data_IF_523889644032
#
_entry.id   IF_523889644032
#
_cell.length_a   1.000
_cell.length_b   1.000
_cell.length_c   1.000
_cell.angle_alpha   90.00
_cell.angle_beta   90.00
_cell.angle_gamma   90.00
#
_symmetry.space_group_name_H-M   'P 1'
#
loop_
_entity.id
_entity.type
_entity.pdbx_description
1 polymer ?
#
# COMPACT_ATOMS: atom_id res chain seq x y z
N UNK A 1 15.49 22.84 3.08
CA UNK A 1 15.11 23.12 1.80
C UNK A 1 15.10 21.55 1.08
N UNK A 2 15.60 20.27 0.61
CA UNK A 2 15.10 19.22 0.44
C UNK A 2 13.82 18.47 0.83
N UNK A 3 13.22 18.57 2.23
CA UNK A 3 11.81 18.16 2.57
C UNK A 3 10.92 18.85 2.15
N UNK A 4 11.37 20.61 2.53
CA UNK A 4 10.35 21.75 1.91
C UNK A 4 9.93 21.32 0.23
N UNK A 5 10.50 20.78 -0.36
CA UNK A 5 10.64 20.18 -1.96
C UNK A 5 9.54 19.00 -1.73
N UNK A 6 9.37 18.49 -1.03
CA UNK A 6 8.85 17.21 -0.67
C UNK A 6 7.47 17.43 -0.39
N UNK A 7 7.11 18.77 0.86
CA UNK A 7 5.91 18.94 1.24
C UNK A 7 5.34 19.93 -0.06
N UNK A 8 6.14 20.47 -0.62
CA UNK A 8 5.68 21.23 -2.12
C UNK A 8 4.96 20.20 -2.66
N UNK A 9 5.97 19.17 -3.01
CA UNK A 9 5.22 17.90 -3.87
C UNK A 9 4.01 17.18 -3.47
N UNK A 10 4.05 16.87 -2.72
CA UNK A 10 2.74 16.96 -1.36
C UNK A 10 1.35 17.52 -1.94
N UNK A 11 1.80 18.29 -1.34
CA UNK A 11 0.67 19.41 -1.58
C UNK A 11 0.03 19.72 -3.20
N UNK A 12 0.86 19.71 -4.00
CA UNK A 12 1.01 19.76 -5.59
C UNK A 12 -0.15 18.53 -5.59
N UNK A 13 0.61 17.30 -5.75
CA UNK A 13 -0.23 16.12 -5.65
C UNK A 13 -1.45 16.01 -5.02
N UNK A 14 -1.73 16.49 -3.95
CA UNK A 14 -2.88 16.27 -3.26
C UNK A 14 -4.27 16.44 -3.78
N UNK A 15 -3.56 17.57 -5.06
CA UNK A 15 -4.86 18.49 -5.95
C UNK A 15 -5.44 16.85 -7.28
N UNK A 16 -4.51 16.08 -6.58
CA UNK A 16 -5.03 14.90 -8.15
C UNK A 16 -5.41 13.62 -7.39
N UNK A 17 -6.41 12.65 -8.12
CA UNK A 17 -6.71 11.42 -7.62
C UNK A 17 -5.82 10.28 -7.30
N UNK A 18 -5.98 9.62 -6.72
CA UNK A 18 -4.99 8.59 -5.80
C UNK A 18 -4.65 7.20 -7.47
N UNK A 19 -5.52 7.37 -8.22
CA UNK A 19 -5.36 6.70 -9.10
C UNK A 19 -6.07 7.58 -10.91
N UNK A 20 -5.62 7.36 -11.63
CA UNK A 20 -5.83 7.98 -13.04
C UNK A 20 -6.01 6.80 -14.24
N UNK A 21 -6.42 7.51 -15.63
CA UNK A 21 -6.41 6.38 -16.55
C UNK A 21 -6.61 4.97 -16.69
N UNK A 22 -8.03 5.03 -15.83
CA UNK A 22 -8.66 3.49 -16.28
C UNK A 22 -7.86 2.83 -14.66
N UNK A 23 -7.58 3.14 -13.48
CA UNK A 23 -7.11 2.60 -12.01
C UNK A 23 -5.64 2.70 -12.31
N UNK A 24 -4.71 3.15 -13.29
CA UNK A 24 -3.52 3.37 -12.78
C UNK A 24 -2.96 4.13 -11.48
N UNK A 25 -2.38 3.41 -10.59
CA UNK A 25 -2.02 4.31 -9.06
C UNK A 25 -1.32 5.41 -9.56
N UNK A 26 -1.12 6.53 -8.89
CA UNK A 26 -0.97 7.65 -9.05
C UNK A 26 0.49 7.43 -8.17
N UNK A 27 1.61 7.34 -8.72
CA UNK A 27 3.03 7.51 -7.96
C UNK A 27 3.54 8.10 -7.55
N UNK A 28 3.39 8.93 -8.02
CA UNK A 28 3.65 10.66 -7.53
C UNK A 28 4.24 11.21 -6.56
N UNK A 29 3.58 10.97 -4.70
CA UNK A 29 4.10 11.09 -4.09
C UNK A 29 5.30 10.29 -3.54
N UNK A 30 5.25 8.97 -3.77
CA UNK A 30 6.13 8.14 -3.57
C UNK A 30 7.60 7.94 -4.38
N UNK A 31 7.33 8.75 -5.55
CA UNK A 31 7.99 8.93 -6.30
C UNK A 31 9.03 10.49 -6.04
N UNK A 32 8.31 11.28 -5.95
CA UNK A 32 8.81 12.54 -5.13
C UNK A 32 10.23 12.09 -3.90
N UNK A 33 8.86 11.26 -3.01
CA UNK A 33 9.80 10.95 -1.85
C UNK A 33 11.18 10.30 -2.19
N UNK A 34 10.87 9.44 -2.74
CA UNK A 34 12.13 8.38 -2.79
C UNK A 34 13.48 9.74 -3.61
N UNK A 35 13.33 10.38 -4.37
CA UNK A 35 14.21 11.28 -5.40
C UNK A 35 14.46 12.44 -4.24
N UNK A 36 13.84 12.78 -3.41
CA UNK A 36 14.35 13.73 -2.21
C UNK A 36 15.22 12.86 -1.44
N UNK A 37 14.91 11.34 -0.98
CA UNK A 37 15.82 11.00 -0.13
C UNK A 37 17.66 10.70 -1.03
N UNK A 38 17.22 9.90 -2.03
CA UNK A 38 18.27 10.02 -3.37
C UNK A 38 19.25 10.95 -3.39
N UNK A 39 19.09 12.68 -2.92
CA UNK A 39 19.67 13.67 -3.30
C UNK A 39 19.65 14.27 -4.44
N UNK A 40 18.46 14.05 -5.07
CA UNK A 40 17.59 14.01 -6.44
C UNK A 40 16.22 15.80 -5.75
N UNK A 41 16.66 16.66 -5.49
CA UNK A 41 15.34 17.35 -5.10
C UNK A 41 15.00 18.05 -5.34
N UNK A 42 16.02 18.90 -5.99
CA UNK A 42 16.25 19.78 -7.34
C UNK A 42 15.86 19.70 -8.58
N UNK A 43 15.39 17.82 -8.61
CA UNK A 43 14.84 17.63 -10.09
C UNK A 43 13.55 17.52 -9.53
N UNK A 44 12.50 17.72 -8.85
CA UNK A 44 11.07 16.65 -7.94
C UNK A 44 10.03 17.83 -8.03
N UNK A 45 10.43 19.25 -8.23
CA UNK A 45 9.46 20.56 -9.03
C UNK A 45 8.93 19.88 -10.34
N UNK A 46 10.31 20.29 -11.24
CA UNK A 46 10.04 19.74 -12.49
C UNK A 46 9.54 18.20 -12.80
N UNK A 47 9.94 17.27 -12.52
CA UNK A 47 9.30 15.81 -12.66
C UNK A 47 7.99 16.05 -12.26
N UNK A 48 7.54 16.66 -10.83
CA UNK A 48 5.95 17.01 -10.99
C UNK A 48 5.64 17.48 -11.98
N UNK A 49 6.06 18.51 -12.34
CA UNK A 49 5.27 19.42 -13.72
C UNK A 49 4.82 18.70 -14.49
N UNK A 50 5.69 17.74 -14.69
CA UNK A 50 5.77 16.89 -16.05
C UNK A 50 4.94 15.66 -15.61
N UNK A 51 4.77 14.82 -14.45
CA UNK A 51 4.23 13.95 -13.98
C UNK A 51 2.55 14.25 -13.84
N UNK A 52 2.17 15.21 -13.12
CA UNK A 52 0.92 16.15 -13.31
C UNK A 52 0.20 16.08 -14.09
N UNK A 53 0.69 16.14 -15.48
CA UNK A 53 -0.32 16.14 -16.44
C UNK A 53 -1.38 14.88 -17.27
N UNK A 54 -0.29 13.83 -16.32
CA UNK A 54 -1.39 12.52 -16.87
C UNK A 54 -2.17 12.24 -15.51
N UNK A 55 -2.18 13.02 -14.38
CA UNK A 55 -3.14 12.86 -13.60
C UNK A 55 -4.67 13.30 -13.90
N UNK A 56 -5.83 12.57 -12.60
CA UNK A 56 -6.91 13.05 -13.56
C UNK A 56 -6.86 14.24 -11.40
N UNK A 57 -7.88 14.87 -11.73
CA UNK A 57 -8.49 15.58 -11.04
C UNK A 57 -8.81 14.78 -9.35
N UNK A 58 -8.44 15.27 -8.02
CA UNK A 58 -9.06 14.34 -7.09
C UNK A 58 -10.79 14.28 -7.30
N UNK A 59 -11.33 12.88 -6.63
CA UNK A 59 -12.40 12.75 -6.62
C UNK A 59 -13.15 13.83 -5.78
N UNK A 60 -14.70 14.39 -5.91
CA UNK A 60 -15.11 14.42 -4.87
C UNK A 60 -15.69 13.78 -3.92
N UNK A 61 -15.98 14.52 -2.25
CA UNK A 61 -16.80 13.70 -1.68
C UNK A 61 -18.10 14.08 -1.90
N UNK A 62 -18.88 12.71 -1.75
CA UNK A 62 -20.42 12.89 -2.19
C UNK A 62 -21.24 12.48 -0.90
N UNK A 63 -20.56 12.47 0.43
CA UNK A 63 -20.98 12.00 1.45
C UNK A 63 -19.92 11.83 2.65
N UNK A 64 -20.69 11.87 3.81
CA UNK A 64 -19.67 11.33 5.27
C UNK A 64 -19.65 9.38 5.04
N UNK A 65 -18.23 9.12 5.70
CA UNK A 65 -18.29 7.71 6.11
C UNK A 65 -19.11 7.72 7.29
N UNK A 66 -19.98 7.32 7.85
CA UNK A 66 -20.33 7.25 9.30
C UNK A 66 -20.65 5.93 9.70
N UNK A 67 -20.51 4.85 8.57
CA UNK A 67 -20.76 3.72 8.59
C UNK A 67 -19.37 3.04 7.93
N UNK A 68 -18.56 2.92 8.76
CA UNK A 68 -17.14 2.31 8.42
C UNK A 68 -17.12 0.76 7.53
N UNK A 69 -17.86 0.30 8.16
CA UNK A 69 -17.98 -1.23 7.82
C UNK A 69 -18.31 -1.73 6.29
N UNK A 70 -19.49 -1.18 6.20
CA UNK A 70 -20.19 -0.89 4.89
C UNK A 70 -19.90 -0.15 3.98
N UNK A 71 -19.34 0.90 4.11
CA UNK A 71 -18.12 1.65 3.43
C UNK A 71 -16.92 1.25 2.51
N UNK A 72 -16.19 0.18 3.21
CA UNK A 72 -15.30 -0.80 3.09
C UNK A 72 -15.04 -0.81 1.25
N UNK A 73 -14.19 -0.85 0.62
CA UNK A 73 -13.98 -1.21 -0.82
C UNK A 73 -14.87 -1.07 -1.65
N UNK A 74 -15.69 0.40 -1.41
CA UNK A 74 -16.85 0.89 -2.37
C UNK A 74 -15.58 2.33 -2.76
N UNK A 75 -16.04 1.68 -4.87
CA UNK A 75 -14.20 2.49 -5.08
C UNK A 75 -15.39 3.58 -5.13
N UNK A 76 -16.60 3.62 -4.88
CA UNK A 76 -17.40 4.97 -5.33
C UNK A 76 -17.05 5.98 -4.06
N UNK A 77 -16.88 5.38 -3.48
CA UNK A 77 -16.73 6.17 -2.05
C UNK A 77 -15.25 6.95 -1.86
N UNK A 78 -14.63 7.04 -2.64
CA UNK A 78 -13.32 7.18 -3.08
C UNK A 78 -12.60 8.90 -2.33
N UNK A 79 -13.95 9.54 -2.84
CA UNK A 79 -13.88 10.87 -2.73
C UNK A 79 -14.23 11.50 -0.83
N UNK A 80 -15.35 10.35 -0.45
CA UNK A 80 -15.51 10.17 0.95
C UNK A 80 -14.57 9.71 2.04
N UNK A 81 -13.86 8.61 1.72
CA UNK A 81 -12.30 7.87 2.68
C UNK A 81 -11.34 9.01 2.55
N UNK A 82 -11.32 9.80 1.20
CA UNK A 82 -10.00 10.93 1.56
C UNK A 82 -10.33 11.77 2.65
N UNK A 83 -11.62 12.44 2.34
CA UNK A 83 -12.01 13.56 3.68
C UNK A 83 -11.94 12.62 4.89
N UNK A 84 -12.72 11.80 4.93
CA UNK A 84 -12.20 11.35 6.00
C UNK A 84 -11.07 10.66 6.78
N UNK A 85 -10.18 10.61 6.31
CA UNK A 85 -8.79 10.15 6.81
C UNK A 85 -8.27 11.71 7.11
N UNK A 86 -8.72 12.48 6.09
CA UNK A 86 -8.71 14.14 6.24
C UNK A 86 -8.83 14.65 7.50
N UNK A 87 -9.97 14.28 8.03
CA UNK A 87 -11.06 14.76 9.03
C UNK A 87 -10.03 13.84 10.21
N UNK A 88 -10.06 12.51 10.61
CA UNK A 88 -9.57 11.58 11.70
C UNK A 88 -7.55 12.47 12.27
N UNK A 89 -7.50 12.32 10.98
CA UNK A 89 -5.98 13.04 10.90
C UNK A 89 -5.43 14.48 11.59
N UNK A 90 -6.90 15.17 11.20
CA UNK A 90 -6.60 16.63 12.17
C UNK A 90 -6.62 16.66 13.64
N UNK A 91 -7.90 15.59 13.63
CA UNK A 91 -8.61 16.07 14.71
C UNK A 91 -7.76 14.82 16.26
N UNK A 92 -7.08 13.57 15.51
CA UNK A 92 -5.96 12.51 15.92
C UNK A 92 -4.43 12.74 15.88
N UNK A 93 -3.84 12.47 16.79
CA UNK A 93 -2.67 11.85 16.33
C UNK A 93 -2.11 11.24 14.91
N UNK A 94 -1.38 10.80 14.18
CA UNK A 94 -1.37 10.09 12.98
C UNK A 94 -0.88 8.83 13.57
N UNK A 95 -0.07 8.67 14.74
CA UNK A 95 0.01 7.15 15.17
C UNK A 95 -0.76 6.66 16.05
N UNK A 96 -2.18 7.28 16.34
CA UNK A 96 -3.35 7.13 16.93
C UNK A 96 -4.05 6.23 16.07
N UNK A 97 -4.77 7.20 15.27
CA UNK A 97 -5.27 6.95 13.71
C UNK A 97 -4.62 5.51 13.03
N UNK A 98 -3.25 5.76 12.52
CA UNK A 98 -2.29 4.39 12.01
C UNK A 98 -2.75 3.24 12.83
N UNK A 99 -3.03 3.42 14.23
CA UNK A 99 -2.76 1.70 14.90
C UNK A 99 -4.21 1.43 15.24
N UNK A 100 -5.35 2.40 15.16
CA UNK A 100 -6.58 2.28 14.78
C UNK A 100 -7.06 2.00 13.44
N UNK A 101 -6.94 1.88 12.50
CA UNK A 101 -7.07 1.55 11.39
C UNK A 101 -6.14 0.70 10.66
N UNK A 102 -5.00 0.19 11.19
CA UNK A 102 -4.24 -0.71 10.52
C UNK A 102 -4.63 -2.49 10.77
N UNK A 103 -5.37 -2.49 11.80
CA UNK A 103 -6.01 -4.01 11.85
C UNK A 103 -7.32 -4.01 11.42
N UNK A 104 -7.76 -3.21 10.59
CA UNK A 104 -9.36 -2.90 10.25
C UNK A 104 -8.68 -3.04 8.32
N UNK A 105 -7.54 -2.10 7.93
CA UNK A 105 -7.73 -2.52 6.62
C UNK A 105 -6.22 -3.70 6.46
N UNK A 106 -5.43 -4.03 7.16
CA UNK A 106 -4.92 -5.26 6.47
C UNK A 106 -5.18 -6.45 5.75
N UNK A 107 -6.38 -7.18 6.52
CA UNK A 107 -6.98 -7.89 5.51
C UNK A 107 -7.66 -7.92 4.17
N UNK A 108 -7.77 -6.48 3.78
CA UNK A 108 -7.54 -5.55 2.99
C UNK A 108 -6.11 -5.70 1.49
N UNK A 109 -4.59 -5.50 2.11
CA UNK A 109 -4.07 -4.98 1.63
C UNK A 109 -3.83 -5.36 0.65
N UNK A 110 -4.29 -6.17 -0.33
CA UNK A 110 -3.81 -6.66 -1.85
C UNK A 110 -4.45 -5.73 -2.67
N UNK A 111 -5.74 -5.20 -2.18
CA UNK A 111 -6.60 -4.45 -3.33
C UNK A 111 -5.40 -3.42 -3.68
N UNK A 112 -5.88 -2.70 -5.15
CA UNK A 112 -5.05 -1.76 -5.63
C UNK A 112 -3.98 -2.16 -6.12
N UNK A 113 -3.28 -3.16 -6.18
CA UNK A 113 -2.28 -3.82 -6.45
C UNK A 113 -1.32 -3.29 -5.55
N UNK A 114 -1.44 -3.39 -3.69
CA UNK A 114 -0.87 -2.73 -2.46
C UNK A 114 -0.37 -1.53 -2.49
N UNK A 115 -1.14 -0.45 -3.50
CA UNK A 115 -0.32 0.77 -3.23
C UNK A 115 -1.25 1.41 -2.49
N UNK A 116 -2.24 1.56 -1.82
CA UNK A 116 -2.09 1.84 -0.26
C UNK A 116 -1.61 1.39 0.74
N UNK A 117 -1.51 0.73 1.47
CA UNK A 117 -0.17 -0.32 1.87
C UNK A 117 1.33 0.59 1.63
N UNK A 118 1.43 0.86 0.43
CA UNK A 118 2.82 0.95 -0.46
C UNK A 118 2.74 2.61 0.14
N UNK A 119 1.90 3.72 -0.46
CA UNK A 119 1.39 4.41 0.00
C UNK A 119 1.62 5.14 1.47
N UNK A 120 0.82 4.59 2.18
CA UNK A 120 1.22 4.57 3.86
C UNK A 120 2.30 4.01 4.36
N UNK A 121 3.33 2.98 3.57
CA UNK A 121 4.75 2.92 4.20
C UNK A 121 5.89 3.99 3.99
N UNK A 122 5.63 4.43 3.10
CA UNK A 122 6.38 5.44 2.03
C UNK A 122 6.26 6.79 3.43
N UNK A 123 4.43 7.15 3.35
CA UNK A 123 4.03 8.62 4.39
C UNK A 123 4.80 8.26 5.51
N UNK A 124 4.57 7.36 6.42
CA UNK A 124 5.04 6.69 7.62
C UNK A 124 6.64 7.00 8.10
N UNK A 125 7.15 6.48 6.70
CA UNK A 125 8.53 6.78 6.84
C UNK A 125 9.24 8.16 6.98
N UNK A 126 8.33 9.11 6.49
CA UNK A 126 8.83 10.23 6.59
C UNK A 126 8.66 11.11 7.50
N UNK A 127 7.38 11.15 8.02
CA UNK A 127 6.77 11.31 9.06
C UNK A 127 7.83 10.92 10.50
N UNK A 128 8.33 9.73 10.65
CA UNK A 128 9.00 8.81 11.82
C UNK A 128 10.82 10.16 11.35
N UNK A 129 10.86 10.14 10.06
CA UNK A 129 12.42 10.56 9.87
C UNK A 129 12.39 11.72 10.11
N UNK A 130 11.62 12.49 9.56
CA UNK A 130 11.82 14.02 9.10
C UNK A 130 10.62 14.74 10.17
N UNK A 131 9.91 14.42 11.06
CA UNK A 131 8.80 14.82 11.74
C UNK A 131 7.31 14.97 11.23
N UNK A 132 7.26 15.69 11.91
CA UNK A 132 5.33 16.51 10.90
C UNK A 132 5.36 17.06 10.23
N UNK A 133 4.53 17.65 9.30
CA UNK A 133 4.23 18.48 8.75
C UNK A 133 2.95 18.19 7.74
N UNK A 134 1.69 19.52 7.56
CA UNK A 134 1.01 19.51 7.04
C UNK A 134 0.74 18.65 6.35
N UNK A 135 1.68 18.91 4.80
CA UNK A 135 1.32 17.94 3.48
C UNK A 135 1.73 16.36 4.35
N UNK A 136 2.45 15.78 4.96
CA UNK A 136 3.16 14.73 5.43
C UNK A 136 2.09 14.19 5.82
N UNK A 137 1.22 14.96 6.93
CA UNK A 137 0.29 14.14 7.98
C UNK A 137 -1.15 14.03 6.17
N UNK A 138 -1.17 14.97 5.84
CA UNK A 138 -1.86 14.81 4.64
C UNK A 138 -1.63 14.10 3.68
N UNK A 139 -0.50 13.36 3.03
CA UNK A 139 -0.09 12.46 2.52
C UNK A 139 -0.43 11.22 3.19
N UNK A 140 -0.36 11.11 4.38
CA UNK A 140 -0.49 9.56 5.08
C UNK A 140 -2.21 9.39 4.98
N UNK A 141 -3.11 10.43 5.47
CA UNK A 141 -4.72 10.37 5.08
C UNK A 141 -5.04 10.38 3.84
N UNK A 142 -4.07 10.88 2.42
CA UNK A 142 -4.27 10.13 1.23
C UNK A 142 -4.63 9.04 1.29
N UNK A 143 -2.76 7.96 1.66
CA UNK A 143 -2.70 6.64 1.66
C UNK A 143 -3.48 5.66 2.41
N UNK A 144 -4.36 5.96 3.12
CA UNK A 144 -5.03 5.31 4.13
C UNK A 144 -6.47 5.60 3.69
N UNK A 145 -6.92 6.61 2.90
CA UNK A 145 -7.89 6.38 2.46
C UNK A 145 -8.29 5.79 0.72
N UNK A 146 -7.10 5.45 0.13
CA UNK A 146 -7.07 5.01 -1.22
C UNK A 146 -7.68 3.91 -0.28
N UNK A 147 -6.31 3.00 0.75
CA UNK A 147 -6.57 1.70 0.93
C UNK A 147 -8.04 1.30 1.36
N UNK A 148 -8.61 2.33 2.16
CA UNK A 148 -10.41 2.07 2.45
C UNK A 148 -11.31 1.91 1.18
N UNK A 149 -10.98 2.36 0.11
CA UNK A 149 -11.82 2.68 -0.81
C UNK A 149 -11.75 1.93 -1.85
N UNK A 150 -10.49 1.25 -1.65
CA UNK A 150 -9.91 0.19 -2.18
C UNK A 150 -10.30 -1.25 -1.88
N UNK A 151 -10.28 -1.51 -0.36
CA UNK A 151 -10.21 -2.67 0.35
C UNK A 151 -11.11 -3.57 -0.37
N UNK A 152 -9.79 -4.79 -0.04
CA UNK A 152 -10.92 -6.27 -0.62
C UNK A 152 -10.02 -6.97 -0.04
N UNK A 153 -10.70 -7.85 0.69
CA UNK A 153 -10.33 -9.00 1.48
C UNK A 153 -9.56 -10.21 0.54
N UNK A 154 -8.62 -10.64 1.15
CA UNK A 154 -7.99 -11.73 0.32
C UNK A 154 -8.43 -12.49 0.62
N UNK A 155 -9.18 -13.49 -0.51
CA UNK A 155 -10.32 -14.97 -0.11
C UNK A 155 -9.18 -15.74 0.02
N UNK A 156 -9.83 -16.47 0.91
CA UNK A 156 -9.40 -17.97 1.83
C UNK A 156 -8.14 -17.70 2.69
N UNK A 157 -7.96 -16.47 2.75
CA UNK A 157 -6.66 -16.32 3.77
C UNK A 157 -6.80 -16.81 5.30
N UNK A 158 -6.08 -17.79 5.07
CA UNK A 158 -5.57 -18.69 6.44
C UNK A 158 -4.19 -18.25 7.48
N UNK A 159 -4.24 -18.17 8.86
CA UNK A 159 -3.18 -18.06 9.31
C UNK A 159 -1.98 -19.18 9.15
N UNK A 160 -0.89 -19.02 8.88
CA UNK A 160 0.83 -19.69 8.97
C UNK A 160 0.35 -20.78 10.26
N UNK A 161 0.57 -22.19 10.00
CA UNK A 161 1.05 -23.20 11.20
C UNK A 161 1.66 -24.38 10.76
N UNK A 162 2.61 -24.01 10.06
CA UNK A 162 3.66 -25.37 9.24
C UNK A 162 4.92 -24.76 9.82
N UNK A 163 5.64 -25.08 8.87
CA UNK A 163 7.81 -25.09 9.00
C UNK A 163 8.36 -24.30 7.59
N UNK A 164 7.71 -23.70 6.87
CA UNK A 164 8.19 -23.42 5.79
C UNK A 164 8.57 -21.90 6.03
N UNK A 165 10.05 -22.09 5.67
CA UNK A 165 10.34 -20.59 6.10
C UNK A 165 10.14 -19.90 4.83
N UNK A 166 10.17 -18.58 4.62
CA UNK A 166 9.66 -17.39 3.75
C UNK A 166 10.31 -18.24 2.48
N UNK A 167 11.28 -18.41 1.91
CA UNK A 167 11.92 -18.55 0.49
C UNK A 167 11.11 -19.91 -0.10
N UNK A 168 10.56 -20.28 0.71
CA UNK A 168 10.26 -21.81 0.60
C UNK A 168 9.34 -22.05 0.41
N UNK A 169 8.02 -20.75 1.24
CA UNK A 169 6.59 -20.96 1.04
C UNK A 169 6.12 -20.09 -0.54
N UNK A 170 7.00 -19.01 -0.54
CA UNK A 170 6.91 -18.21 -0.94
C UNK A 170 7.30 -18.89 -2.84
N UNK A 171 8.08 -19.73 -2.60
CA UNK A 171 8.23 -21.01 -3.74
C UNK A 171 7.27 -22.00 -4.34
N UNK A 172 6.39 -22.19 -3.10
CA UNK A 172 6.05 -23.24 -2.92
C UNK A 172 4.12 -22.26 -3.43
N UNK A 173 3.97 -21.23 -3.61
CA UNK A 173 2.27 -21.10 -4.34
C UNK A 173 2.05 -21.26 -5.21
N UNK A 174 0.90 -21.95 -5.40
CA UNK A 174 0.45 -21.83 -6.44
C UNK A 174 -0.36 -21.13 -7.26
N UNK A 175 -0.55 -21.17 -8.89
CA UNK A 175 -0.59 -20.23 -9.41
C UNK A 175 -1.95 -20.47 -9.91
N UNK A 176 -2.58 -19.36 -9.98
CA UNK A 176 -3.74 -18.91 -10.14
C UNK A 176 -4.52 -19.68 -11.86
N UNK A 177 -5.53 -20.18 -11.54
CA UNK A 177 -5.75 -21.36 -12.98
C UNK A 177 -5.96 -20.25 -14.20
N UNK A 178 -6.43 -19.00 -14.46
CA UNK A 178 -6.63 -18.09 -15.18
C UNK A 178 -5.67 -16.65 -15.07
N UNK A 179 -5.11 -16.32 -16.27
CA UNK A 179 -3.93 -15.07 -16.10
C UNK A 179 -4.64 -13.90 -16.61
N UNK A 180 -5.62 -13.86 -17.39
CA UNK A 180 -6.28 -12.91 -18.12
C UNK A 180 -6.75 -12.14 -16.97
N UNK A 181 -6.68 -11.20 -17.82
CA UNK A 181 -7.26 -9.75 -16.72
C UNK A 181 -5.91 -9.42 -15.43
N UNK A 182 -6.96 -8.40 -14.87
CA UNK A 182 -5.62 -7.23 -13.60
C UNK A 182 -5.75 -8.71 -12.62
N UNK A 183 -5.06 -7.25 -11.33
CA UNK A 183 -5.02 -7.80 -10.43
C UNK A 183 -6.39 -8.38 -9.49
N UNK A 184 -7.59 -7.41 -9.66
CA UNK A 184 -8.24 -7.78 -9.15
C UNK A 184 -9.21 -9.19 -9.75
N UNK A 185 -9.32 -9.40 -10.81
CA UNK A 185 -9.60 -10.96 -11.84
C UNK A 185 -9.09 -12.07 -11.00
N UNK A 186 -7.48 -11.46 -10.69
CA UNK A 186 -6.64 -12.60 -10.25
C UNK A 186 -6.98 -13.18 -8.75
N UNK A 187 -7.12 -11.79 -8.21
CA UNK A 187 -7.34 -12.23 -6.38
C UNK A 187 -8.59 -12.61 -5.92
N UNK A 188 -9.35 -12.89 -7.16
CA UNK A 188 -11.09 -13.40 -7.26
C UNK A 188 -10.64 -14.67 -6.96
N UNK A 189 -10.06 -15.55 -8.09
CA UNK A 189 -9.63 -16.68 -7.88
C UNK A 189 -9.09 -17.73 -6.74
N UNK A 190 -8.77 -16.88 -6.08
CA UNK A 190 -7.63 -17.39 -4.82
C UNK A 190 -8.40 -18.31 -3.97
N UNK A 191 -9.57 -18.04 -3.86
CA UNK A 191 -10.62 -18.36 -2.78
C UNK A 191 -10.38 -20.21 -3.52
N UNK A 192 -10.49 -20.29 -4.67
CA UNK A 192 -11.15 -21.34 -5.63
C UNK A 192 -9.83 -22.07 -5.90
N UNK A 193 -8.59 -21.41 -5.68
CA UNK A 193 -7.20 -21.98 -6.65
C UNK A 193 -6.71 -23.19 -5.50
N UNK A 194 -6.70 -24.39 -5.81
CA UNK A 194 -6.16 -25.81 -5.36
C UNK A 194 -5.25 -25.64 -5.00
N UNK A 195 -4.63 -25.87 -3.17
CA UNK A 195 -3.48 -25.86 -2.77
C UNK A 195 -3.61 -24.40 -2.07
N UNK A 196 -4.24 -23.33 -2.41
CA UNK A 196 -3.64 -22.02 -1.62
C UNK A 196 -3.89 -22.00 -0.27
N UNK A 197 -5.38 -22.41 0.33
CA UNK A 197 -4.92 -22.69 1.49
C UNK A 197 -3.52 -23.23 2.78
N UNK A 198 -3.38 -24.82 2.13
CA UNK A 198 -2.38 -25.55 2.07
C UNK A 198 -1.20 -24.70 2.35
N UNK A 199 -1.04 -24.03 0.96
CA UNK A 199 0.24 -23.35 0.94
C UNK A 199 0.96 -22.04 1.59
N UNK A 200 -0.51 -21.40 2.15
CA UNK A 200 -0.58 -20.49 3.41
C UNK A 200 0.19 -21.23 4.65
N UNK A 201 -1.00 -22.17 5.19
CA UNK A 201 -0.66 -23.22 6.77
C UNK A 201 0.76 -23.53 6.11
N UNK A 202 1.41 -24.08 5.40
CA UNK A 202 2.67 -24.49 5.20
C UNK A 202 3.99 -23.33 5.74
N UNK A 203 3.63 -22.10 6.02
CA UNK A 203 4.44 -20.96 5.85
C UNK A 203 4.91 -21.37 7.50
N UNK A 204 6.18 -21.01 8.32
CA UNK A 204 6.24 -20.91 9.63
C UNK A 204 6.00 -19.39 10.32
N UNK A 205 4.83 -19.72 11.51
CA UNK A 205 4.54 -18.84 12.26
C UNK A 205 5.48 -17.63 12.62
N UNK A 206 5.68 -16.35 12.37
CA UNK A 206 7.10 -15.74 12.75
C UNK A 206 6.94 -15.29 14.11
N UNK A 207 7.72 -15.49 14.57
CA UNK A 207 7.97 -14.69 15.98
C UNK A 207 8.62 -13.29 16.28
N UNK A 208 9.30 -12.95 14.94
CA UNK A 208 10.00 -12.01 14.87
C UNK A 208 9.28 -11.38 13.37
N UNK A 209 8.52 -10.88 13.04
CA UNK A 209 7.69 -10.02 11.86
C UNK A 209 8.64 -9.02 11.50
N UNK A 210 9.83 -8.61 11.95
CA UNK A 210 10.49 -7.48 10.66
C UNK A 210 11.94 -8.59 10.33
N UNK A 211 12.19 -9.96 10.73
CA UNK A 211 12.81 -10.46 10.70
C UNK A 211 12.45 -11.18 9.80
N UNK A 212 10.83 -11.72 9.41
CA UNK A 212 10.51 -12.61 8.66
C UNK A 212 9.94 -11.83 7.46
N UNK A 213 9.46 -10.17 7.65
CA UNK A 213 8.97 -9.52 6.07
C UNK A 213 10.55 -9.23 5.24
N UNK A 214 11.40 -9.44 6.15
CA UNK A 214 12.96 -8.79 4.98
C UNK A 214 13.25 -10.27 4.68
N UNK A 215 12.87 -11.49 4.97
CA UNK A 215 13.27 -12.92 4.18
C UNK A 215 12.14 -12.89 3.28
N UNK A 216 10.76 -12.05 3.49
CA UNK A 216 9.91 -12.26 2.20
C UNK A 216 10.34 -11.43 1.31
N UNK A 217 10.78 -10.14 1.49
CA UNK A 217 11.15 -9.26 0.49
C UNK A 217 12.57 -9.86 -0.31
N UNK A 218 13.64 -10.49 0.29
CA UNK A 218 14.96 -11.14 -0.44
C UNK A 218 14.18 -12.01 -1.45
N UNK A 219 13.13 -12.93 -0.75
CA UNK A 219 12.51 -14.52 -1.32
C UNK A 219 11.23 -13.71 -2.66
N UNK A 220 10.82 -12.57 -2.56
CA UNK A 220 10.38 -12.37 -3.63
C UNK A 220 10.93 -11.32 -4.83
N UNK A 221 12.12 -10.38 -4.32
CA UNK A 221 12.91 -10.31 -5.16
C UNK A 221 13.89 -11.21 -6.46
N UNK A 222 14.43 -12.43 -5.41
CA UNK A 222 14.64 -13.70 -5.69
C UNK A 222 14.04 -14.54 -7.10
N UNK A 223 12.10 -14.17 -6.53
CA UNK A 223 11.81 -15.10 -7.76
C UNK A 223 11.14 -13.65 -8.64
N UNK A 224 11.60 -12.59 -8.55
CA UNK A 224 11.32 -11.58 -9.45
C UNK A 224 11.99 -11.78 -10.62
N UNK A 225 14.52 -11.72 -10.43
CA UNK A 225 14.28 -11.99 -11.33
C UNK A 225 14.16 -13.08 -12.11
N UNK A 226 13.84 -14.23 -12.65
CA UNK A 226 13.52 -15.35 -12.55
C UNK A 226 12.12 -15.64 -13.37
N UNK A 227 11.11 -14.58 -12.53
CA UNK A 227 9.27 -15.03 -13.19
C UNK A 227 8.84 -13.66 -13.58
N UNK A 228 9.51 -12.51 -13.32
CA UNK A 228 8.55 -11.19 -14.09
C UNK A 228 8.60 -10.85 -15.27
N UNK A 229 9.42 -12.15 -15.87
CA UNK A 229 9.13 -12.22 -17.65
C UNK A 229 7.30 -12.32 -17.86
N UNK A 230 7.38 -11.01 -18.74
CA UNK A 230 6.03 -10.71 -19.32
C UNK A 230 4.87 -10.21 -18.59
N UNK A 231 5.01 -10.20 -17.27
CA UNK A 231 4.08 -9.41 -16.44
C UNK A 231 5.09 -8.94 -15.18
N UNK A 232 6.22 -8.22 -15.65
CA UNK A 232 6.74 -7.52 -14.36
C UNK A 232 6.35 -6.95 -12.98
N UNK A 233 4.91 -5.90 -13.24
CA UNK A 233 4.48 -4.92 -12.67
C UNK A 233 3.63 -6.06 -11.75
N UNK A 234 3.27 -6.73 -11.89
CA UNK A 234 2.29 -7.65 -11.11
C UNK A 234 3.33 -8.31 -9.93
N UNK A 235 4.60 -8.62 -10.22
CA UNK A 235 5.18 -9.21 -8.96
C UNK A 235 5.94 -8.51 -8.19
N UNK A 236 6.30 -7.09 -8.89
CA UNK A 236 7.13 -6.16 -7.89
C UNK A 236 6.37 -6.04 -6.27
N UNK A 237 4.96 -6.27 -6.28
CA UNK A 237 4.28 -5.84 -5.39
C UNK A 237 4.30 -6.93 -4.51
N UNK A 238 5.36 -8.22 -4.59
CA UNK A 238 5.58 -9.21 -4.09
C UNK A 238 6.72 -8.43 -3.08
N UNK A 239 7.43 -7.71 -3.26
CA UNK A 239 8.55 -7.19 -2.69
C UNK A 239 8.46 -5.50 -1.91
N UNK A 240 7.48 -4.84 -3.01
CA UNK A 240 7.31 -3.41 -2.41
C UNK A 240 6.13 -3.72 -1.12
N UNK A 241 5.40 -4.11 -1.34
CA UNK A 241 3.87 -4.42 -0.03
C UNK A 241 4.95 -5.03 1.14
N UNK A 242 5.38 -5.83 1.42
CA UNK A 242 5.72 -6.57 2.46
C UNK A 242 7.19 -5.15 2.73
N UNK A 243 8.00 -4.84 1.95
CA UNK A 243 8.80 -3.63 2.50
C UNK A 243 8.18 -2.58 2.56
N UNK A 244 6.68 -2.11 2.27
CA UNK A 244 6.35 -1.26 2.96
C UNK A 244 5.88 -1.20 4.36
N UNK A 245 5.56 -2.37 4.45
CA UNK A 245 5.22 -2.80 6.01
C UNK A 245 5.87 -2.68 7.00
N UNK A 246 6.97 -3.08 6.26
CA UNK A 246 8.56 -3.05 7.76
C UNK A 246 8.48 -1.45 7.82
N UNK A 247 8.21 -0.54 7.19
CA UNK A 247 8.37 0.92 7.09
C UNK A 247 7.78 1.23 8.53
N UNK A 248 6.33 0.74 8.40
CA UNK A 248 5.64 0.56 9.57
C UNK A 248 5.45 0.76 10.83
N UNK A 249 6.17 -0.88 10.41
CA UNK A 249 6.07 -1.40 11.69
C UNK A 249 6.76 -0.83 13.30
N UNK A 250 7.44 0.06 13.44
CA UNK A 250 8.01 0.65 14.30
C UNK A 250 7.02 1.60 15.06
N UNK A 251 6.31 1.84 14.13
CA UNK A 251 5.12 3.02 14.61
C UNK A 251 4.02 2.17 15.09
N UNK A 252 3.73 0.97 15.45
CA UNK A 252 2.85 -0.13 15.15
C UNK A 252 2.81 -0.24 17.10
N UNK A 253 1.98 -0.56 17.56
CA UNK A 253 2.24 -1.82 18.93
C UNK A 253 2.58 -3.08 18.78
N UNK A 254 3.19 -3.67 19.33
CA UNK A 254 3.98 -4.84 19.14
C UNK A 254 3.00 -6.29 18.87
N UNK A 255 1.61 -5.98 19.82
CA UNK A 255 -0.04 -6.99 20.03
C UNK A 255 -0.13 -6.80 18.09
N UNK A 256 -0.03 -5.84 17.88
CA UNK A 256 -0.89 -5.44 16.06
C UNK A 256 0.55 -5.94 15.38
#
# INVERSE_FOLDING_TARGET
MTWETLDEAYDRLRATGPEFDGWLSNHGPMAAEVLVRHGHGDAVGSWVDGYARRLEPAPRATGRVDDWRGALGDARRLGDWLEHFEEELREGSWTDVLTTWWPRLLPGIAAGATHGVIRVGHAVRVLREQGEAPARVAELAQGLGYWAARWQRVPGAVAPDGSLVAQAAVAGLPRVPSQEGGITARLAQLGETTGWPDAQRALAPASDAEAFLREVVVAAVGRFATHAHGNPVMLVHAATAPNAVLRVLPSLPREL
#
